data_IF_105823391205
#
_entry.id   IF_105823391205
#
_cell.length_a   1.000
_cell.length_b   1.000
_cell.length_c   1.000
_cell.angle_alpha   90.00
_cell.angle_beta   90.00
_cell.angle_gamma   90.00
#
_symmetry.space_group_name_H-M   'P 1'
#
loop_
_entity.id
_entity.type
_entity.pdbx_description
1 polymer ?
#
# COMPACT_ATOMS: atom_id res chain seq x y z
N UNK A 1 8.99 7.05 -21.39
CA UNK A 1 10.04 5.82 -20.77
C UNK A 1 11.13 6.58 -19.87
N UNK A 2 10.73 6.38 -18.48
CA UNK A 2 11.15 7.60 -17.62
C UNK A 2 11.63 6.35 -16.46
N UNK A 3 12.53 5.36 -16.96
CA UNK A 3 13.12 4.32 -16.30
C UNK A 3 14.00 5.18 -14.80
N UNK A 4 13.21 4.86 -13.81
CA UNK A 4 14.12 4.50 -12.19
C UNK A 4 14.50 6.03 -11.76
N UNK A 5 14.15 6.39 -11.16
CA UNK A 5 14.16 6.78 -10.01
C UNK A 5 14.60 6.06 -8.69
N UNK A 6 16.09 5.32 -8.72
CA UNK A 6 16.48 4.14 -8.18
C UNK A 6 16.56 5.01 -6.71
N UNK A 7 15.38 5.15 -6.01
CA UNK A 7 15.36 5.44 -4.61
C UNK A 7 16.70 5.12 -3.64
N UNK A 8 17.52 6.15 -3.37
CA UNK A 8 19.12 6.08 -2.83
C UNK A 8 18.54 5.37 -1.85
N UNK A 9 18.40 4.02 -0.78
CA UNK A 9 18.55 4.02 0.82
C UNK A 9 19.72 4.80 0.82
N UNK A 10 19.37 6.04 1.38
CA UNK A 10 20.68 6.35 2.21
C UNK A 10 20.52 5.53 3.59
N UNK A 11 21.79 5.19 3.99
CA UNK A 11 22.28 4.61 5.35
C UNK A 11 21.45 5.52 6.62
N UNK A 12 21.10 4.30 7.04
CA UNK A 12 20.71 4.87 7.94
C UNK A 12 21.73 6.24 9.01
N UNK A 13 21.31 7.15 9.06
CA UNK A 13 22.24 7.86 9.89
C UNK A 13 22.38 7.76 11.89
N UNK A 14 23.44 7.55 11.98
CA UNK A 14 24.07 7.23 13.10
C UNK A 14 22.69 7.54 14.39
N UNK A 15 22.01 8.58 14.31
CA UNK A 15 20.87 9.07 14.78
C UNK A 15 19.66 8.62 14.85
N UNK A 16 19.31 7.65 13.68
CA UNK A 16 18.46 6.64 13.21
C UNK A 16 18.90 5.60 13.92
N UNK A 17 19.85 5.20 13.89
CA UNK A 17 20.25 3.94 14.19
C UNK A 17 20.04 3.69 15.81
N UNK A 18 20.32 5.15 16.51
CA UNK A 18 20.02 5.27 18.15
C UNK A 18 18.55 5.12 18.37
N UNK A 19 18.31 5.91 17.74
CA UNK A 19 16.67 5.98 17.97
C UNK A 19 15.60 4.80 18.04
N UNK A 20 15.80 3.88 16.52
CA UNK A 20 15.57 2.53 17.14
C UNK A 20 15.85 1.30 17.75
N UNK A 21 17.24 1.88 18.36
CA UNK A 21 17.35 1.16 19.42
C UNK A 21 17.05 1.37 21.38
N UNK A 22 16.45 2.75 21.01
CA UNK A 22 15.50 3.40 21.98
C UNK A 22 14.43 2.67 22.22
N UNK A 23 13.51 3.02 21.02
CA UNK A 23 12.30 2.44 20.70
C UNK A 23 11.94 1.27 21.03
N UNK A 24 12.90 0.39 20.23
CA UNK A 24 12.91 -0.35 20.71
C UNK A 24 12.97 -1.51 22.08
N UNK A 25 13.97 -0.64 22.53
CA UNK A 25 13.83 -1.27 24.07
C UNK A 25 12.83 -0.52 25.09
N UNK A 26 12.83 0.71 25.17
CA UNK A 26 11.31 1.36 26.03
C UNK A 26 10.23 0.76 25.07
N UNK A 27 10.02 0.63 24.17
CA UNK A 27 8.66 -0.21 23.47
C UNK A 27 8.72 -1.98 24.24
N UNK A 28 9.78 -2.12 25.09
CA UNK A 28 9.31 -3.50 24.85
C UNK A 28 8.89 -3.49 26.60
N UNK A 29 7.75 -4.88 26.70
CA UNK A 29 7.06 -5.43 27.80
C UNK A 29 7.96 -5.28 29.01
N UNK A 30 9.07 -6.04 28.94
CA UNK A 30 10.19 -5.97 30.00
C UNK A 30 10.83 -4.71 30.74
N UNK A 31 10.74 -4.20 29.70
CA UNK A 31 10.86 -2.58 30.17
C UNK A 31 10.48 -2.06 31.03
N UNK A 32 8.52 -2.24 30.73
CA UNK A 32 7.36 -1.59 31.56
C UNK A 32 7.61 -2.02 33.14
N UNK A 33 7.78 -3.62 33.18
CA UNK A 33 7.71 -4.61 34.54
C UNK A 33 8.62 -4.13 35.26
N UNK A 34 9.88 -3.82 34.76
CA UNK A 34 11.30 -3.49 35.20
C UNK A 34 11.14 -1.77 36.14
N UNK A 35 10.64 -0.91 35.42
CA UNK A 35 10.68 0.62 35.77
C UNK A 35 9.25 0.23 36.60
N UNK A 36 7.99 -0.68 36.30
CA UNK A 36 6.71 -0.65 37.44
C UNK A 36 7.44 -1.62 39.06
N UNK A 37 8.14 -2.38 38.63
CA UNK A 37 9.00 -2.65 40.01
C UNK A 37 10.33 -1.84 41.27
N UNK A 38 10.62 -1.03 40.21
CA UNK A 38 11.51 0.35 40.30
C UNK A 38 10.53 0.85 41.24
N UNK A 39 10.02 1.52 41.02
CA UNK A 39 8.77 2.62 41.32
C UNK A 39 7.93 2.03 42.45
N UNK A 40 7.57 0.42 42.20
CA UNK A 40 6.78 -0.13 43.55
C UNK A 40 7.97 -0.12 44.82
N UNK A 41 9.01 -0.61 44.34
CA UNK A 41 9.99 -0.68 45.32
C UNK A 41 10.22 0.99 45.93
N UNK A 42 10.33 1.96 45.36
CA UNK A 42 10.80 3.33 45.55
C UNK A 42 9.86 3.87 46.60
N UNK A 43 8.17 3.70 45.99
CA UNK A 43 7.23 4.47 46.85
C UNK A 43 7.16 3.17 48.40
N UNK A 44 7.58 1.97 48.00
CA UNK A 44 7.43 1.62 49.59
C UNK A 44 8.80 1.91 50.30
N UNK A 45 9.66 2.50 49.25
CA UNK A 45 10.33 2.45 50.67
C UNK A 45 10.90 4.00 51.06
N UNK A 46 10.34 4.83 50.56
CA UNK A 46 9.61 6.25 50.79
C UNK A 46 8.58 6.11 51.57
N UNK A 47 7.37 5.32 52.22
CA UNK A 47 6.87 5.07 52.72
C UNK A 47 6.82 4.43 54.11
N UNK A 48 8.34 3.52 54.04
CA UNK A 48 8.49 3.39 55.37
C UNK A 48 9.68 4.14 56.06
N UNK A 49 10.30 4.62 55.14
CA UNK A 49 11.23 6.17 55.44
C UNK A 49 10.79 7.01 56.35
N UNK A 50 9.57 7.63 55.60
CA UNK A 50 9.06 8.73 55.68
C UNK A 50 7.77 8.69 57.20
N UNK A 51 7.36 7.60 58.06
CA UNK A 51 6.50 7.38 58.67
C UNK A 51 6.64 7.70 59.84
N UNK A 52 7.30 9.42 59.48
CA UNK A 52 7.12 10.39 61.08
C UNK A 52 6.44 11.39 60.56
N UNK A 53 6.16 11.47 59.48
CA UNK A 53 5.83 13.43 59.01
C UNK A 53 5.03 13.11 57.71
N UNK A 54 3.89 12.58 58.11
CA UNK A 54 2.20 12.46 56.86
C UNK A 54 1.98 13.63 56.26
N UNK A 55 3.09 14.10 54.95
CA UNK A 55 2.42 14.79 54.14
C UNK A 55 2.46 16.48 54.37
N UNK A 56 2.92 17.33 54.88
CA UNK A 56 3.02 19.25 55.44
C UNK A 56 3.29 19.26 54.13
N UNK A 57 2.47 20.52 53.64
CA UNK A 57 2.90 21.41 52.46
C UNK A 57 4.31 21.50 52.35
N UNK A 58 4.97 20.93 50.86
CA UNK A 58 4.37 21.26 49.46
C UNK A 58 4.28 19.82 49.05
N UNK A 59 2.98 18.83 49.58
CA UNK A 59 2.84 18.06 48.98
C UNK A 59 3.68 17.39 47.73
N UNK A 60 4.97 16.71 48.25
CA UNK A 60 6.20 16.24 47.60
C UNK A 60 5.86 14.83 47.08
N UNK A 61 5.03 14.27 47.85
CA UNK A 61 4.34 12.85 47.15
C UNK A 61 3.61 12.96 45.96
N UNK A 62 2.59 13.87 46.10
CA UNK A 62 1.78 13.84 44.98
C UNK A 62 2.73 14.51 43.66
N UNK A 63 3.19 15.63 44.26
CA UNK A 63 4.13 15.96 42.48
C UNK A 63 5.43 14.72 41.93
N UNK A 64 5.52 13.78 42.78
CA UNK A 64 6.89 12.60 42.42
C UNK A 64 5.11 11.71 42.01
N UNK A 65 3.99 11.26 42.35
CA UNK A 65 3.52 10.93 41.45
C UNK A 65 2.39 11.01 40.48
N UNK A 66 2.57 12.53 40.58
CA UNK A 66 2.02 13.29 38.86
C UNK A 66 3.58 12.57 38.00
N UNK A 67 4.57 13.20 38.38
CA UNK A 67 5.58 13.32 37.70
C UNK A 67 5.58 11.90 36.83
N UNK A 68 5.85 10.30 37.62
CA UNK A 68 5.82 9.41 37.20
C UNK A 68 4.86 9.11 36.37
N UNK A 69 3.74 9.46 36.51
CA UNK A 69 2.46 9.08 35.73
C UNK A 69 3.07 9.67 34.66
N UNK A 70 2.95 10.99 34.10
CA UNK A 70 3.53 11.01 32.99
C UNK A 70 4.53 10.44 32.47
N UNK A 71 5.73 10.24 33.14
CA UNK A 71 6.73 9.34 32.72
C UNK A 71 6.48 8.24 31.95
N UNK A 72 5.81 7.59 32.58
CA UNK A 72 4.94 5.96 32.10
C UNK A 72 3.78 6.55 31.11
N UNK A 73 3.50 7.44 30.39
CA UNK A 73 2.25 7.32 29.11
C UNK A 73 3.14 7.32 28.05
N UNK A 74 4.93 7.76 27.99
CA UNK A 74 5.35 7.79 26.96
C UNK A 74 5.75 6.41 26.39
N UNK A 75 6.25 5.70 27.36
CA UNK A 75 6.47 3.93 26.71
C UNK A 75 5.10 3.55 26.05
N UNK A 76 3.87 3.67 26.82
CA UNK A 76 3.06 3.46 26.06
C UNK A 76 2.56 3.58 24.99
N UNK A 77 2.43 5.32 25.03
CA UNK A 77 2.18 5.70 23.28
C UNK A 77 3.30 5.15 22.51
N UNK A 78 4.58 5.02 22.65
CA UNK A 78 5.79 3.86 21.61
C UNK A 78 4.99 2.83 21.54
N UNK A 79 4.56 2.11 22.19
CA UNK A 79 4.18 0.62 22.09
C UNK A 79 2.75 0.46 20.94
N UNK A 80 2.19 1.37 21.58
CA UNK A 80 0.82 1.67 20.81
C UNK A 80 1.13 2.23 19.33
N UNK A 81 2.36 2.60 19.02
CA UNK A 81 2.62 3.42 17.84
C UNK A 81 3.42 2.38 16.97
N UNK A 82 4.34 1.58 17.51
CA UNK A 82 4.90 0.28 17.06
C UNK A 82 3.95 -0.47 16.18
N UNK A 83 3.10 -0.99 17.32
CA UNK A 83 1.98 -1.64 16.76
C UNK A 83 1.08 -1.59 15.48
N UNK A 84 0.64 -0.41 15.98
CA UNK A 84 0.06 0.58 14.72
C UNK A 84 0.87 0.38 13.30
N UNK A 85 1.96 0.44 13.27
CA UNK A 85 2.95 0.68 12.40
C UNK A 85 3.08 -0.86 11.76
N UNK A 86 3.07 -1.60 12.98
CA UNK A 86 3.29 -2.97 12.18
C UNK A 86 2.03 -3.59 11.18
N UNK A 87 0.44 -3.23 11.66
CA UNK A 87 -0.48 -3.37 11.17
C UNK A 87 -0.32 -2.65 10.16
N UNK A 88 -0.39 -1.37 9.59
CA UNK A 88 -0.25 -0.35 8.32
C UNK A 88 0.95 -1.05 7.71
N UNK A 89 1.95 -1.24 8.16
CA UNK A 89 2.72 -2.02 7.13
C UNK A 89 2.02 -3.55 6.45
N UNK A 90 1.52 -4.44 7.36
CA UNK A 90 1.00 -5.27 6.51
C UNK A 90 -0.34 -5.12 5.53
N UNK A 91 -1.08 -4.44 6.19
CA UNK A 91 -2.35 -3.70 5.47
C UNK A 91 -1.62 -3.59 4.08
N UNK A 92 -0.26 -2.00 4.00
CA UNK A 92 0.29 -1.57 2.66
C UNK A 92 1.35 -3.07 2.01
N UNK A 93 1.60 -4.19 2.25
CA UNK A 93 1.92 -4.82 1.67
C UNK A 93 0.48 -5.39 0.99
N UNK A 94 -0.58 -5.99 1.89
CA UNK A 94 -1.91 -6.47 1.03
C UNK A 94 -2.29 -5.94 -0.47
N UNK A 95 -2.02 -4.00 0.01
CA UNK A 95 -2.50 -3.23 -0.84
C UNK A 95 -1.89 -3.48 -2.03
N UNK A 96 -0.29 -3.44 -1.98
CA UNK A 96 0.41 -3.95 -3.07
C UNK A 96 -0.01 -4.94 -4.21
N UNK A 97 0.20 -6.13 -3.03
CA UNK A 97 0.03 -7.47 -3.87
C UNK A 97 -1.94 -7.21 -4.50
N UNK A 98 -2.92 -6.68 -4.19
CA UNK A 98 -3.97 -6.65 -4.88
C UNK A 98 -3.75 -5.96 -6.43
N UNK A 99 -3.24 -4.60 -5.46
CA UNK A 99 -2.86 -3.23 -6.96
C UNK A 99 -1.64 -4.18 -8.48
N UNK A 100 -0.93 -4.76 -7.98
CA UNK A 100 -0.34 -5.91 -9.15
C UNK A 100 -0.82 -6.73 -9.56
N UNK A 101 -1.90 -7.18 -8.73
CA UNK A 101 -3.03 -8.36 -9.39
C UNK A 101 -3.69 -7.80 -9.71
N UNK A 102 -4.52 -6.51 -10.02
CA UNK A 102 -5.36 -6.29 -10.81
C UNK A 102 -4.17 -5.07 -12.11
N UNK A 103 -3.64 -5.36 -11.87
CA UNK A 103 -2.28 -4.27 -12.97
C UNK A 103 -2.63 -5.89 -13.82
N UNK A 104 -2.15 -6.88 -13.60
CA UNK A 104 -2.26 -8.16 -14.11
C UNK A 104 -3.53 -8.65 -15.33
N UNK A 105 -4.84 -8.43 -14.12
CA UNK A 105 -5.98 -8.62 -14.60
C UNK A 105 -6.22 -7.69 -15.82
N UNK A 106 -6.10 -6.33 -15.47
CA UNK A 106 -6.28 -5.53 -16.18
C UNK A 106 -5.58 -5.65 -17.71
N UNK A 107 -4.28 -5.98 -17.82
CA UNK A 107 -3.30 -6.47 -19.12
C UNK A 107 -3.91 -7.51 -19.68
N UNK A 108 -4.54 -8.58 -19.14
CA UNK A 108 -4.98 -9.91 -19.58
C UNK A 108 -6.61 -9.65 -20.75
N UNK A 109 -7.08 -8.28 -19.61
CA UNK A 109 -8.40 -7.95 -20.62
C UNK A 109 -7.90 -7.08 -21.43
N UNK A 110 -6.80 -6.34 -21.82
CA UNK A 110 -6.16 -5.37 -22.65
C UNK A 110 -6.21 -6.46 -23.87
N UNK A 111 -5.53 -7.16 -23.45
CA UNK A 111 -5.09 -8.57 -24.91
C UNK A 111 -6.14 -9.47 -25.07
N UNK A 112 -7.46 -9.59 -24.44
CA UNK A 112 -8.77 -10.13 -24.72
C UNK A 112 -9.11 -9.18 -25.88
N UNK A 113 -9.33 -7.63 -25.31
CA UNK A 113 -9.98 -7.05 -26.33
C UNK A 113 -8.86 -6.99 -27.19
N UNK A 114 -7.97 -6.43 -27.69
CA UNK A 114 -7.40 -6.56 -28.90
C UNK A 114 -7.31 -7.69 -29.81
N UNK A 115 -7.56 -9.07 -28.83
CA UNK A 115 -7.46 -9.96 -29.89
C UNK A 115 -8.96 -10.11 -30.26
N UNK A 116 -9.89 -9.55 -29.87
CA UNK A 116 -11.07 -9.38 -30.60
C UNK A 116 -11.62 -8.47 -31.42
N UNK A 117 -10.80 -7.17 -31.31
CA UNK A 117 -10.93 -6.38 -31.88
C UNK A 117 -10.28 -7.12 -33.40
N UNK A 118 -9.07 -7.65 -33.52
CA UNK A 118 -8.52 -7.40 -34.52
C UNK A 118 -9.00 -9.29 -35.30
N UNK A 119 -10.06 -10.00 -34.48
CA UNK A 119 -11.14 -10.36 -35.05
C UNK A 119 -12.13 -9.78 -35.83
N UNK A 120 -12.61 -9.03 -35.36
CA UNK A 120 -14.05 -8.06 -35.78
C UNK A 120 -13.21 -7.57 -37.07
N UNK A 121 -12.02 -7.00 -37.40
CA UNK A 121 -11.38 -5.96 -38.04
C UNK A 121 -10.96 -7.05 -39.58
N UNK A 122 -10.77 -8.68 -38.91
CA UNK A 122 -10.35 -9.25 -39.73
C UNK A 122 -11.55 -9.83 -40.58
N UNK A 123 -12.87 -10.11 -40.27
CA UNK A 123 -14.33 -10.84 -40.61
C UNK A 123 -14.69 -9.11 -41.44
N UNK A 124 -14.60 -8.34 -40.93
CA UNK A 124 -15.34 -7.18 -42.11
C UNK A 124 -14.30 -6.76 -42.87
N UNK A 125 -13.23 -7.21 -43.00
CA UNK A 125 -12.15 -6.84 -44.22
C UNK A 125 -12.62 -8.23 -45.03
N UNK A 126 -12.99 -8.95 -44.90
CA UNK A 126 -13.28 -10.75 -45.45
C UNK A 126 -15.08 -10.07 -46.07
N UNK A 127 -15.88 -9.54 -45.18
CA UNK A 127 -17.01 -9.18 -45.54
C UNK A 127 -17.20 -8.11 -47.26
N UNK A 128 -16.13 -6.98 -47.07
CA UNK A 128 -15.90 -6.23 -47.74
C UNK A 128 -15.36 -6.72 -49.14
N UNK A 129 -13.71 -7.44 -48.68
CA UNK A 129 -13.49 -8.42 -50.24
C UNK A 129 -14.65 -9.33 -50.82
N UNK A 130 -15.52 -9.86 -50.18
CA UNK A 130 -16.60 -10.41 -50.92
C UNK A 130 -17.86 -9.39 -51.70
N UNK A 131 -18.09 -8.27 -51.01
CA UNK A 131 -19.21 -7.44 -51.66
C UNK A 131 -18.19 -6.95 -52.81
N UNK A 132 -16.85 -6.62 -52.99
CA UNK A 132 -15.67 -5.95 -54.02
C UNK A 132 -16.55 -7.04 -55.09
N UNK A 133 -16.00 -8.35 -55.03
CA UNK A 133 -16.11 -9.17 -55.62
C UNK A 133 -17.53 -9.27 -56.60
N UNK A 134 -18.27 -9.17 -55.52
CA UNK A 134 -19.95 -9.43 -56.41
C UNK A 134 -20.48 -7.64 -57.10
N UNK A 135 -19.24 -6.59 -56.80
CA UNK A 135 -20.15 -5.53 -57.39
C UNK A 135 -19.36 -5.96 -58.76
N UNK A 136 -17.77 -6.12 -58.95
CA UNK A 136 -17.09 -6.78 -60.05
C UNK A 136 -17.60 -8.00 -60.75
N UNK A 137 -18.55 -8.70 -60.62
CA UNK A 137 -19.29 -9.58 -61.43
C UNK A 137 -20.59 -9.16 -61.65
N UNK A 138 -21.41 -8.21 -61.04
CA UNK A 138 -22.34 -7.48 -61.75
C UNK A 138 -21.95 -6.42 -62.64
N UNK A 139 -20.70 -5.84 -62.36
CA UNK A 139 -20.13 -5.45 -63.97
C UNK A 139 -19.54 -5.83 -65.07
N UNK A 140 -19.56 -7.39 -64.81
CA UNK A 140 -19.34 -8.07 -66.27
C UNK A 140 -20.07 -8.37 -66.58
N UNK A 141 -21.15 -8.78 -65.82
CA UNK A 141 -22.49 -9.35 -66.31
C UNK A 141 -23.20 -8.46 -66.93
N UNK A 142 -23.22 -6.67 -66.87
CA UNK A 142 -23.83 -6.03 -67.04
C UNK A 142 -23.26 -5.51 -68.72
N UNK A 143 -21.86 -5.74 -68.95
CA UNK A 143 -20.96 -5.39 -70.04
C UNK A 143 -21.44 -6.28 -70.77
N UNK A 144 -21.42 -7.50 -70.45
CA UNK A 144 -22.00 -8.78 -71.41
C UNK A 144 -23.00 -8.90 -71.82
N UNK A 145 -24.60 -8.86 -71.04
CA UNK A 145 -25.24 -8.58 -71.10
C UNK A 145 -25.60 -7.30 -72.57
N UNK A 146 -24.85 -5.75 -72.11
CA UNK A 146 -25.09 -4.72 -73.63
C UNK A 146 -24.19 -5.65 -74.36
N UNK A 147 -23.64 -6.26 -74.28
CA UNK A 147 -22.35 -6.72 -75.74
C UNK A 147 -23.48 -7.79 -76.89
N UNK A 148 -24.08 -8.60 -75.55
CA UNK A 148 -24.81 -9.73 -76.27
C UNK A 148 -26.49 -9.28 -76.92
N UNK A 149 -27.35 -7.72 -76.67
CA UNK A 149 -28.08 -7.58 -76.68
C UNK A 149 -27.73 -6.37 -77.85
N UNK A 150 -26.51 -5.70 -78.09
CA UNK A 150 -26.57 -5.06 -79.43
C UNK A 150 -25.55 -5.63 -80.02
N UNK A 151 -25.62 -7.07 -81.39
CA UNK A 151 -25.09 -7.89 -82.14
C UNK A 151 -24.18 -6.96 -83.13
N UNK A 152 -25.23 -6.19 -83.68
CA UNK A 152 -24.69 -5.22 -85.12
C UNK A 152 -25.92 -3.76 -85.41
N UNK A 153 -25.41 -2.85 -85.08
CA UNK A 153 -25.63 -1.87 -86.46
C UNK A 153 -24.14 -1.64 -86.83
#
# INVERSE_FOLDING_TARGET
MEMSTRSKRSRPSTGEKIADIVTATVGSWRFILIQSFLLGLWIVLNVIGWIKHWDEYPFILLNLALSFQAAYATPFILMSQNRQSEVDRLKAQQDLDVDTKAEIEIESLHQKIDSLKDREIADLSRVLAIQNDSIKRLEEMLAREIAANHPNV
#
